data_IF_419780056620
#
_entry.id   IF_419780056620
#
_cell.length_a   1.000
_cell.length_b   1.000
_cell.length_c   1.000
_cell.angle_alpha   90.00
_cell.angle_beta   90.00
_cell.angle_gamma   90.00
#
_symmetry.space_group_name_H-M   'P 1'
#
loop_
_entity.id
_entity.type
_entity.pdbx_description
1 polymer ?
#
# COMPACT_ATOMS: atom_id res chain seq x y z
N UNK A 1 -9.12 -11.13 5.53
CA UNK A 1 -8.17 -12.07 4.80
C UNK A 1 -7.49 -12.16 5.69
N UNK A 2 -6.84 -12.77 7.03
CA UNK A 2 -5.54 -12.79 7.53
C UNK A 2 -4.26 -13.69 6.58
N UNK A 3 -3.50 -13.13 6.77
CA UNK A 3 -2.21 -14.08 6.88
C UNK A 3 -0.84 -14.20 7.64
N UNK A 4 -0.36 -14.78 8.26
CA UNK A 4 0.46 -14.68 9.22
C UNK A 4 1.55 -15.72 8.80
N UNK A 5 2.72 -15.08 8.62
CA UNK A 5 4.22 -15.47 8.59
C UNK A 5 5.04 -15.32 9.50
N UNK A 6 5.98 -16.78 10.02
CA UNK A 6 7.00 -16.64 10.65
C UNK A 6 8.46 -16.13 10.34
N UNK A 7 9.16 -15.62 11.68
CA UNK A 7 10.38 -14.57 10.84
C UNK A 7 11.10 -15.60 10.69
N UNK A 8 11.35 -16.88 11.27
CA UNK A 8 12.45 -18.31 10.96
C UNK A 8 11.44 -18.90 9.81
N UNK A 9 10.78 -18.71 8.75
CA UNK A 9 10.47 -18.88 7.67
C UNK A 9 11.46 -18.59 6.61
N UNK A 10 12.33 -19.38 5.80
CA UNK A 10 12.93 -18.73 4.67
C UNK A 10 11.82 -18.10 3.71
N UNK A 11 10.67 -18.64 3.66
CA UNK A 11 10.33 -18.27 2.27
C UNK A 11 8.91 -16.87 3.11
N UNK A 12 8.70 -16.83 3.81
CA UNK A 12 8.12 -15.56 4.76
C UNK A 12 8.50 -14.53 4.11
N UNK A 13 9.08 -13.93 3.66
CA UNK A 13 9.20 -12.83 2.61
C UNK A 13 8.94 -13.15 1.57
N UNK A 14 8.88 -14.11 0.62
CA UNK A 14 8.24 -14.01 -0.70
C UNK A 14 6.90 -14.16 -0.37
N UNK A 15 6.21 -15.01 0.51
CA UNK A 15 5.08 -15.06 0.68
C UNK A 15 4.22 -13.75 1.42
N UNK A 16 5.05 -12.75 1.99
CA UNK A 16 4.44 -11.64 2.44
C UNK A 16 4.10 -10.78 1.02
N UNK A 17 5.66 -10.86 0.11
CA UNK A 17 5.78 -9.89 -0.65
C UNK A 17 4.48 -10.45 -1.86
N UNK A 18 4.15 -11.62 -1.99
CA UNK A 18 3.04 -12.09 -2.97
C UNK A 18 1.35 -11.48 -2.71
N UNK A 19 1.76 -11.90 -1.12
CA UNK A 19 0.41 -11.16 -0.64
C UNK A 19 0.23 -9.67 -0.72
N UNK A 20 0.71 -9.24 -0.55
CA UNK A 20 1.15 -7.67 -0.79
C UNK A 20 0.70 -7.60 -1.86
N UNK A 21 1.27 -7.68 -3.11
CA UNK A 21 1.52 -7.91 -4.48
C UNK A 21 -0.56 -7.91 -4.79
N UNK A 22 -0.99 -8.72 -4.29
CA UNK A 22 -2.50 -9.12 -5.14
C UNK A 22 -3.33 -8.58 -3.67
N UNK A 23 -2.99 -7.87 -3.00
CA UNK A 23 -3.73 -7.11 -2.25
C UNK A 23 -3.60 -5.58 -2.64
N UNK A 24 -2.80 -5.79 -3.30
CA UNK A 24 -2.08 -3.72 -3.88
C UNK A 24 -2.83 -4.18 -5.59
N UNK A 25 -3.13 -5.37 -6.00
CA UNK A 25 -3.34 -5.00 -7.34
C UNK A 25 -5.05 -5.31 -7.40
N UNK A 26 -5.92 -5.77 -6.13
CA UNK A 26 -7.14 -5.84 -6.49
C UNK A 26 -7.80 -4.48 -6.57
N UNK A 27 -8.67 -4.38 -8.07
CA UNK A 27 -9.32 -3.41 -7.45
C UNK A 27 -10.12 -2.72 -6.43
N UNK A 28 -10.70 -1.29 -6.00
CA UNK A 28 -10.43 -1.34 -4.82
C UNK A 28 -12.49 -0.51 -5.57
N UNK A 29 -13.16 -1.67 -5.24
CA UNK A 29 -14.44 -2.01 -5.16
C UNK A 29 -15.56 -0.34 -4.27
N UNK A 30 -15.08 0.54 -5.25
CA UNK A 30 -16.17 1.81 -4.68
C UNK A 30 -17.53 1.07 -4.51
N UNK A 31 -17.79 0.77 -3.18
CA UNK A 31 -19.51 0.56 -3.59
C UNK A 31 -20.35 1.38 -4.17
N UNK A 32 -20.53 1.58 -5.45
CA UNK A 32 -20.93 2.46 -5.89
C UNK A 32 -22.88 0.63 -6.29
N UNK A 33 -23.51 1.33 -6.35
CA UNK A 33 -25.01 0.72 -6.82
C UNK A 33 -25.35 0.30 -8.51
N UNK A 34 -26.06 -0.85 -8.76
CA UNK A 34 -26.65 -1.39 -9.73
C UNK A 34 -27.28 -0.60 -11.35
N UNK A 35 -26.52 -0.73 -12.03
CA UNK A 35 -27.34 -0.90 -13.14
C UNK A 35 -27.43 -1.80 -13.96
N UNK A 36 -28.33 -3.02 -14.34
CA UNK A 36 -28.33 -3.84 -14.85
C UNK A 36 -28.68 -3.50 -16.61
N UNK A 37 -27.51 -4.17 -17.07
CA UNK A 37 -27.68 -4.32 -18.10
C UNK A 37 -27.25 -5.32 -19.06
N UNK A 38 -28.23 -6.40 -19.72
CA UNK A 38 -27.84 -7.42 -20.98
C UNK A 38 -27.70 -6.44 -21.63
N UNK A 39 -26.28 -6.99 -22.65
CA UNK A 39 -25.56 -6.66 -23.54
C UNK A 39 -24.17 -8.09 -24.30
N UNK A 40 -24.64 -8.64 -24.92
CA UNK A 40 -23.26 -9.10 -25.50
C UNK A 40 -21.94 -8.20 -26.10
N UNK A 41 -21.75 -8.60 -25.88
CA UNK A 41 -20.28 -7.71 -26.41
C UNK A 41 -19.20 -8.41 -27.08
N UNK A 42 -18.46 -8.51 -28.09
CA UNK A 42 -17.16 -8.83 -28.27
C UNK A 42 -15.78 -8.67 -28.19
N UNK A 43 -14.74 -9.33 -28.06
CA UNK A 43 -13.88 -9.63 -27.31
C UNK A 43 -12.94 -8.17 -27.60
N UNK A 44 -12.71 -7.34 -28.40
CA UNK A 44 -12.19 -6.13 -28.89
C UNK A 44 -12.36 -5.17 -27.77
N UNK A 45 -13.25 -4.68 -26.86
CA UNK A 45 -13.89 -4.17 -26.37
C UNK A 45 -13.27 -4.17 -24.88
N UNK A 46 -12.63 -5.18 -24.54
CA UNK A 46 -11.93 -5.33 -23.08
C UNK A 46 -11.13 -4.81 -23.31
N UNK A 47 -10.42 -4.82 -24.27
CA UNK A 47 -8.78 -4.69 -24.00
C UNK A 47 -8.55 -2.98 -23.73
N UNK A 48 -9.51 -1.94 -24.67
CA UNK A 48 -9.47 -0.17 -23.86
C UNK A 48 -9.73 -0.09 -22.42
N UNK A 49 -10.92 -0.81 -22.20
CA UNK A 49 -11.20 -1.27 -20.54
C UNK A 49 -10.21 -1.14 -19.95
N UNK A 50 -9.38 -1.97 -20.05
CA UNK A 50 -8.22 -2.70 -19.08
C UNK A 50 -6.91 -1.28 -19.33
N UNK A 51 -7.02 -0.78 -20.18
CA UNK A 51 -5.82 0.22 -21.07
C UNK A 51 -6.36 1.67 -19.73
N UNK A 52 -7.76 2.02 -20.06
CA UNK A 52 -7.89 3.04 -18.93
C UNK A 52 -8.20 3.01 -17.69
N UNK A 53 -8.08 1.54 -17.49
CA UNK A 53 -8.46 1.29 -15.68
C UNK A 53 -6.68 1.60 -15.10
N UNK A 54 -5.70 1.23 -15.59
CA UNK A 54 -4.05 1.34 -15.54
C UNK A 54 -4.18 2.65 -15.41
N UNK A 55 -4.43 3.70 -16.60
CA UNK A 55 -4.13 4.64 -16.42
C UNK A 55 -5.21 5.83 -15.31
N UNK A 56 -6.06 5.48 -14.29
CA UNK A 56 -6.23 6.01 -13.26
C UNK A 56 -5.93 5.30 -12.11
N UNK A 57 -4.47 4.31 -12.03
CA UNK A 57 -4.52 3.71 -10.56
C UNK A 57 -3.05 4.96 -10.33
N UNK A 58 -3.32 5.29 -8.58
CA UNK A 58 -2.69 5.87 -8.46
C UNK A 58 -1.52 5.24 -7.88
N UNK A 59 0.05 5.48 -7.37
CA UNK A 59 0.69 5.01 -6.90
C UNK A 59 0.24 4.42 -5.34
N UNK A 60 0.81 3.00 -5.25
CA UNK A 60 0.44 3.24 -3.48
C UNK A 60 1.53 3.42 -2.31
N UNK A 61 0.59 3.98 -1.63
CA UNK A 61 1.41 4.92 -0.58
C UNK A 61 2.06 3.63 0.57
N UNK A 62 3.12 3.74 0.97
CA UNK A 62 3.69 3.23 2.31
C UNK A 62 3.75 3.65 3.24
N UNK A 63 3.21 3.48 4.41
CA UNK A 63 3.08 4.15 5.88
C UNK A 63 3.59 3.55 6.89
N UNK A 64 5.41 3.51 7.35
CA UNK A 64 6.02 2.90 8.39
C UNK A 64 5.98 4.17 9.28
N UNK A 65 5.25 3.60 10.81
CA UNK A 65 4.88 3.58 11.67
C UNK A 65 5.76 3.90 13.24
N UNK A 66 6.37 4.38 13.80
CA UNK A 66 7.31 4.15 14.77
C UNK A 66 8.17 5.51 15.05
N UNK A 67 9.24 5.68 16.59
CA UNK A 67 9.89 5.83 16.96
C UNK A 67 11.19 5.59 16.69
N UNK A 68 11.80 6.45 16.85
CA UNK A 68 13.82 5.84 16.61
C UNK A 68 14.11 6.60 18.25
N UNK A 69 13.46 6.67 19.49
CA UNK A 69 13.29 6.91 20.56
C UNK A 69 13.61 5.48 21.57
N UNK A 70 12.60 4.59 21.02
CA UNK A 70 12.09 3.43 21.62
C UNK A 70 12.98 1.77 20.77
N UNK A 71 13.49 1.17 21.14
CA UNK A 71 14.37 -0.40 20.49
C UNK A 71 12.98 -0.79 19.67
N UNK A 72 11.92 -0.78 20.55
CA UNK A 72 11.05 -1.39 19.74
C UNK A 72 10.20 -0.73 18.93
N UNK A 73 10.03 -0.09 18.87
CA UNK A 73 9.13 1.41 18.28
C UNK A 73 9.72 1.58 17.34
N UNK A 74 11.24 1.36 17.14
CA UNK A 74 12.04 2.31 15.71
C UNK A 74 12.38 0.81 14.93
N UNK A 75 11.34 -0.26 15.04
CA UNK A 75 11.62 -1.11 13.85
C UNK A 75 10.79 -0.64 12.49
N UNK A 76 9.76 0.01 12.99
CA UNK A 76 8.70 0.72 11.45
C UNK A 76 9.80 1.76 10.99
N UNK A 77 10.92 2.97 11.17
CA UNK A 77 11.61 4.10 10.75
C UNK A 77 12.43 3.20 10.22
N UNK A 78 12.69 2.07 10.79
CA UNK A 78 14.09 1.12 10.46
C UNK A 78 13.62 0.29 8.94
N UNK A 79 12.33 0.00 9.07
CA UNK A 79 11.86 -1.21 7.85
C UNK A 79 11.71 0.48 6.76
N UNK A 80 11.26 1.68 6.90
CA UNK A 80 10.89 3.12 5.95
C UNK A 80 12.37 2.83 5.55
N UNK A 81 13.03 3.43 6.28
CA UNK A 81 14.47 3.77 5.43
C UNK A 81 15.17 2.72 4.62
N UNK A 82 15.27 1.15 4.93
CA UNK A 82 15.86 0.48 4.32
C UNK A 82 14.79 0.14 3.12
N UNK A 83 13.29 0.23 3.22
CA UNK A 83 12.78 0.25 1.77
C UNK A 83 12.89 1.16 1.35
N UNK A 84 13.18 2.58 2.02
CA UNK A 84 13.84 3.88 0.55
C UNK A 84 14.58 3.34 -0.34
N UNK A 85 15.87 2.79 0.21
CA UNK A 85 16.72 2.43 -0.57
C UNK A 85 16.52 1.44 -1.80
N UNK A 86 15.53 0.36 -0.70
CA UNK A 86 15.33 -1.11 -2.15
C UNK A 86 14.40 -0.33 -2.91
N UNK A 87 13.54 0.68 -2.87
CA UNK A 87 12.61 1.12 -3.84
C UNK A 87 12.86 2.01 -4.45
N UNK A 88 13.99 2.46 -4.96
CA UNK A 88 14.60 3.27 -6.01
C UNK A 88 14.39 2.43 -7.47
N UNK A 89 13.11 3.18 -7.93
CA UNK A 89 12.69 3.04 -8.51
C UNK A 89 11.33 2.01 -9.23
N UNK A 90 10.61 1.49 -7.71
CA UNK A 90 9.54 1.39 -7.73
C UNK A 90 8.58 2.36 -7.39
N UNK A 91 7.01 2.97 -8.20
CA UNK A 91 6.30 3.52 -8.27
C UNK A 91 5.17 3.30 -7.16
N UNK A 92 5.59 3.81 -5.82
CA UNK A 92 5.61 4.16 -4.75
C UNK A 92 5.83 5.32 -3.82
N UNK A 93 4.46 5.99 -2.72
CA UNK A 93 5.13 7.03 -1.72
C UNK A 93 5.65 6.15 -0.97
N UNK A 94 6.35 6.99 -0.24
CA UNK A 94 7.42 6.11 1.15
C UNK A 94 7.22 7.51 2.53
N UNK A 95 6.32 6.92 3.36
CA UNK A 95 6.49 7.98 4.45
C UNK A 95 6.94 7.16 5.84
N UNK A 96 7.34 7.62 6.78
CA UNK A 96 7.94 7.29 7.87
C UNK A 96 9.27 6.53 8.01
N UNK A 97 10.33 7.16 7.81
CA UNK A 97 12.23 6.69 7.59
C UNK A 97 12.50 7.72 9.19
N UNK A 98 13.69 6.52 9.36
CA UNK A 98 14.79 7.66 10.60
C UNK A 98 14.93 8.90 10.10
N UNK A 99 15.01 9.30 9.42
CA UNK A 99 14.96 10.94 9.55
C UNK A 99 13.96 11.64 9.59
N UNK A 100 12.90 11.35 9.15
CA UNK A 100 11.60 11.74 9.24
C UNK A 100 10.19 10.66 9.73
N UNK A 101 10.38 10.45 10.71
CA UNK A 101 9.38 9.28 11.56
C UNK A 101 8.01 9.83 11.68
N UNK A 102 7.41 8.94 11.48
CA UNK A 102 5.54 8.78 11.95
C UNK A 102 5.67 8.50 13.04
N UNK A 103 5.41 9.08 14.31
CA UNK A 103 5.15 8.38 15.57
C UNK A 103 3.63 7.95 15.93
N UNK A 104 2.94 8.23 16.67
CA UNK A 104 1.50 8.08 17.07
C UNK A 104 0.98 8.98 17.14
N UNK A 105 2.13 9.88 17.52
CA UNK A 105 0.78 11.28 17.86
C UNK A 105 1.03 12.05 16.37
N UNK A 106 1.48 11.61 15.59
CA UNK A 106 1.57 11.95 13.91
C UNK A 106 0.63 11.24 12.76
N UNK A 107 -0.15 10.33 13.48
CA UNK A 107 -0.93 9.69 13.19
C UNK A 107 -2.30 10.38 12.40
N UNK A 108 -2.52 11.09 13.23
CA UNK A 108 -4.15 11.80 13.14
C UNK A 108 -3.76 12.78 11.72
N UNK A 109 -2.71 13.74 11.60
CA UNK A 109 -2.31 14.89 10.72
C UNK A 109 -1.76 13.61 9.40
N UNK A 110 -1.10 12.54 9.45
CA UNK A 110 -0.79 11.72 8.19
C UNK A 110 -1.96 11.46 7.88
N UNK A 111 -3.30 10.95 8.39
CA UNK A 111 -4.31 10.10 7.69
C UNK A 111 -5.14 11.59 7.16
N UNK A 112 -5.06 12.41 7.69
CA UNK A 112 -5.91 14.08 6.99
C UNK A 112 -4.92 14.39 5.41
N UNK A 113 -3.84 14.31 5.57
CA UNK A 113 -2.48 14.62 4.49
C UNK A 113 -2.72 13.85 3.84
N UNK A 114 -3.00 12.00 3.85
CA UNK A 114 -3.04 11.41 3.11
C UNK A 114 -4.17 11.06 2.60
N UNK A 115 -5.12 11.96 2.94
CA UNK A 115 -6.41 12.20 2.17
C UNK A 115 -6.74 13.08 1.08
N UNK A 116 -5.66 13.92 1.35
CA UNK A 116 -5.71 15.21 0.35
C UNK A 116 -4.84 15.38 -0.18
N UNK A 117 -3.41 14.63 -0.25
CA UNK A 117 -2.74 14.66 -1.58
C UNK A 117 -2.47 13.04 -1.89
N UNK A 118 -3.21 12.10 -1.63
CA UNK A 118 -3.33 10.82 -1.75
C UNK A 118 -4.41 10.35 -2.25
N UNK A 119 -5.75 10.84 -2.71
CA UNK A 119 -7.26 10.42 -2.00
C UNK A 119 -7.44 8.77 -2.82
N UNK A 120 -6.65 8.72 -4.07
CA UNK A 120 -7.25 7.55 -4.58
C UNK A 120 -6.37 6.43 -4.65
N UNK A 121 -5.17 6.34 -3.52
CA UNK A 121 -3.91 5.80 -3.17
C UNK A 121 -4.64 4.26 -2.57
N UNK A 122 -4.23 3.27 -2.93
CA UNK A 122 -4.08 1.95 -1.78
C UNK A 122 -3.28 2.32 -0.81
N UNK A 123 -3.53 2.40 0.57
CA UNK A 123 -2.49 2.80 1.25
C UNK A 123 -2.08 1.49 2.45
N UNK A 124 -0.73 0.82 2.36
CA UNK A 124 0.07 0.60 3.69
C UNK A 124 0.11 0.70 4.59
N UNK A 125 0.31 0.72 5.34
CA UNK A 125 0.37 0.75 6.78
C UNK A 125 0.97 -0.37 7.49
N UNK A 126 2.62 -0.16 7.94
CA UNK A 126 3.68 -0.90 8.74
C UNK A 126 3.74 -0.24 10.23
N UNK A 127 3.47 -1.12 11.48
CA UNK A 127 3.64 -1.12 12.43
C UNK A 127 3.90 -2.05 13.07
N UNK A 128 5.23 -2.17 14.03
CA UNK A 128 5.58 -3.03 14.72
C UNK A 128 4.96 -2.79 16.67
N UNK A 129 4.34 -3.59 17.12
CA UNK A 129 4.02 -3.15 18.78
C UNK A 129 4.42 -4.39 19.50
#
# INVERSE_FOLDING_TARGET
>A
MEYAFHIYNKLAADGVAMSLDRLLSMPQTSKNKKTRGTGTRSPQFQQEKNAKKIENEQPPVIVCVGSDLAIGDSLGPITGSMLKYKTQGLNAFLYGTLGAPVTAKEIKYMRDFLRETHPKSPILAIDFR
#
